data_IF_815230417039
#
_entry.id   IF_815230417039
#
_cell.length_a   1.000
_cell.length_b   1.000
_cell.length_c   1.000
_cell.angle_alpha   90.00
_cell.angle_beta   90.00
_cell.angle_gamma   90.00
#
_symmetry.space_group_name_H-M   'P 1'
#
loop_
_entity.id
_entity.type
_entity.pdbx_description
1 polymer ?
#
# COMPACT_ATOMS: atom_id res chain seq x y z
N UNK A 1 21.08 0.43 -12.45
CA UNK A 1 20.51 2.06 -12.24
C UNK A 1 18.84 1.64 -11.29
N UNK A 2 18.33 1.96 -10.26
CA UNK A 2 17.16 1.56 -9.90
C UNK A 2 16.20 2.70 -9.71
N UNK A 3 14.53 2.16 -9.80
CA UNK A 3 13.84 3.03 -9.88
C UNK A 3 13.99 3.86 -9.59
N UNK A 4 13.38 5.48 -9.49
CA UNK A 4 13.38 6.54 -8.48
C UNK A 4 11.91 7.39 -8.42
N UNK A 5 11.73 7.74 -7.77
CA UNK A 5 10.29 9.00 -7.54
C UNK A 5 10.87 10.13 -6.99
N UNK A 6 9.74 11.03 -7.62
CA UNK A 6 9.93 12.45 -7.07
C UNK A 6 8.12 12.79 -7.30
N UNK A 7 7.81 13.99 -6.03
CA UNK A 7 6.84 14.18 -5.83
C UNK A 7 6.62 15.53 -7.00
N UNK A 8 5.70 15.70 -7.88
CA UNK A 8 5.30 16.27 -8.93
C UNK A 8 4.84 17.39 -8.68
N UNK A 9 3.66 17.22 -7.74
CA UNK A 9 2.40 18.15 -7.27
C UNK A 9 2.17 17.78 -6.09
N UNK A 10 1.47 18.58 -5.47
CA UNK A 10 0.94 18.31 -3.86
C UNK A 10 -0.18 18.98 -3.27
N UNK A 11 -1.92 18.34 -3.66
CA UNK A 11 -2.52 19.34 -4.06
C UNK A 11 -3.46 19.04 -2.08
N UNK A 12 -4.40 19.37 -1.94
CA UNK A 12 -4.85 19.28 -0.50
C UNK A 12 -5.78 17.61 -1.11
N UNK A 13 -6.32 17.60 -2.37
CA UNK A 13 -7.16 16.57 -2.51
C UNK A 13 -6.07 15.46 -2.61
N UNK A 14 -4.95 15.34 -3.54
CA UNK A 14 -4.50 13.89 -4.19
C UNK A 14 -2.82 14.66 -4.22
N UNK A 15 -2.16 13.96 -4.29
CA UNK A 15 -0.75 13.66 -4.62
C UNK A 15 -0.36 13.03 -5.87
N UNK A 16 0.66 13.95 -6.54
CA UNK A 16 1.13 13.47 -8.11
C UNK A 16 2.25 13.38 -7.99
N UNK A 17 2.90 11.71 -8.35
CA UNK A 17 4.21 11.65 -8.67
C UNK A 17 4.72 11.12 -10.22
N UNK A 18 5.90 11.35 -9.84
CA UNK A 18 7.01 10.65 -11.59
C UNK A 18 7.85 9.47 -10.96
N UNK A 19 7.49 8.16 -11.17
CA UNK A 19 8.50 7.00 -11.25
C UNK A 19 9.07 6.90 -12.43
N UNK A 20 10.46 6.76 -12.43
CA UNK A 20 11.57 6.74 -13.44
C UNK A 20 11.72 5.54 -13.55
N UNK A 21 11.28 4.58 -14.50
CA UNK A 21 11.30 3.10 -14.36
C UNK A 21 12.27 3.05 -15.56
N UNK A 22 13.60 2.78 -15.12
CA UNK A 22 14.54 2.94 -16.35
C UNK A 22 14.08 3.34 -17.76
N UNK A 23 13.70 5.06 -17.21
CA UNK A 23 13.72 5.84 -18.33
C UNK A 23 12.01 5.63 -18.85
N UNK A 24 11.49 4.51 -17.90
CA UNK A 24 9.97 4.72 -18.79
C UNK A 24 9.17 5.63 -17.39
N UNK A 25 8.78 6.92 -17.64
CA UNK A 25 7.87 7.47 -17.04
C UNK A 25 6.40 6.97 -16.47
N UNK A 26 6.60 6.58 -15.38
CA UNK A 26 5.14 6.05 -14.27
C UNK A 26 5.00 7.36 -13.51
N UNK A 27 3.12 7.40 -14.15
CA UNK A 27 2.25 8.45 -13.01
C UNK A 27 1.84 8.11 -12.30
N UNK A 28 1.80 8.11 -10.97
CA UNK A 28 1.61 8.08 -9.74
C UNK A 28 0.37 9.08 -9.23
N UNK A 29 -0.66 8.46 -9.10
CA UNK A 29 -1.76 9.61 -8.14
C UNK A 29 -1.70 8.83 -6.77
N UNK A 30 -1.77 9.33 -5.95
CA UNK A 30 -2.35 9.12 -4.23
C UNK A 30 -3.15 10.04 -3.91
N UNK A 31 -4.73 9.23 -3.32
CA UNK A 31 -5.56 10.09 -2.94
C UNK A 31 -6.24 9.46 -1.64
N UNK A 32 -7.00 9.88 -1.10
CA UNK A 32 -8.05 9.39 -0.20
C UNK A 32 -9.64 9.89 -0.78
N UNK A 33 -9.79 10.84 -1.64
CA UNK A 33 -10.63 11.94 -2.46
C UNK A 33 -11.32 11.23 -3.67
N UNK A 34 -12.49 10.62 -2.71
CA UNK A 34 -13.77 10.24 -3.60
C UNK A 34 -13.78 10.45 -5.02
N UNK A 35 -13.96 11.81 -5.57
CA UNK A 35 -14.19 12.65 -6.80
C UNK A 35 -12.63 12.61 -7.59
N UNK A 36 -11.63 12.53 -6.81
CA UNK A 36 -10.50 12.20 -7.50
C UNK A 36 -10.14 10.50 -8.25
N UNK A 37 -10.70 9.88 -7.06
CA UNK A 37 -10.80 8.36 -7.75
C UNK A 37 -11.69 7.91 -8.55
N UNK A 38 -13.23 8.81 -8.86
CA UNK A 38 -13.76 8.53 -10.07
C UNK A 38 -13.73 9.14 -11.51
N UNK A 39 -12.42 10.15 -10.89
CA UNK A 39 -12.22 10.79 -12.07
C UNK A 39 -11.13 10.45 -13.20
N UNK A 40 -10.15 9.96 -11.77
CA UNK A 40 -9.11 8.68 -12.82
C UNK A 40 -9.41 7.74 -13.33
N UNK A 41 -10.65 7.52 -12.84
CA UNK A 41 -11.37 6.10 -13.19
C UNK A 41 -11.59 6.66 -15.05
N UNK A 42 -12.91 7.32 -14.59
CA UNK A 42 -13.22 7.98 -16.00
C UNK A 42 -12.17 8.07 -17.06
N UNK A 43 -10.91 8.57 -16.76
CA UNK A 43 -9.81 8.97 -17.29
C UNK A 43 -9.28 7.74 -18.13
N UNK A 44 -8.97 6.26 -17.54
CA UNK A 44 -9.00 5.05 -18.20
C UNK A 44 -10.17 4.77 -18.83
N UNK A 45 -11.26 4.71 -18.84
CA UNK A 45 -12.41 4.50 -19.49
C UNK A 45 -11.87 4.06 -21.52
N UNK A 46 -11.36 4.96 -21.43
CA UNK A 46 -11.15 4.83 -23.02
C UNK A 46 -9.77 3.94 -23.64
N UNK A 47 -9.69 3.38 -22.84
CA UNK A 47 -7.99 2.28 -22.83
C UNK A 47 -8.94 1.15 -22.23
N UNK A 48 -10.46 1.14 -21.66
CA UNK A 48 -10.73 -0.07 -21.34
C UNK A 48 -12.19 -0.03 -22.30
N UNK A 49 -12.63 0.28 -23.21
CA UNK A 49 -13.74 0.19 -23.93
C UNK A 49 -12.96 0.66 -25.21
N UNK A 50 -12.36 -0.14 -25.77
CA UNK A 50 -11.98 -0.40 -27.57
C UNK A 50 -13.58 -0.92 -27.89
N UNK A 51 -13.95 -0.84 -28.35
CA UNK A 51 -15.52 -1.66 -28.80
C UNK A 51 -14.98 -2.97 -29.99
N UNK A 52 -13.88 -2.79 -30.29
CA UNK A 52 -13.25 -3.43 -31.45
C UNK A 52 -11.99 -4.58 -31.14
N UNK A 53 -11.72 -4.13 -29.53
CA UNK A 53 -10.21 -5.29 -28.95
C UNK A 53 -11.12 -6.57 -28.71
N UNK A 54 -10.50 -7.65 -29.04
CA UNK A 54 -11.02 -8.75 -28.73
C UNK A 54 -9.84 -9.14 -27.49
N UNK A 55 -9.22 -8.72 -27.03
CA UNK A 55 -9.01 -8.77 -25.77
C UNK A 55 -9.40 -8.08 -24.50
N UNK A 56 -9.18 -8.80 -23.46
CA UNK A 56 -9.70 -7.87 -21.96
C UNK A 56 -9.14 -7.34 -21.56
N UNK A 57 -9.48 -6.53 -20.97
CA UNK A 57 -8.85 -4.69 -20.25
C UNK A 57 -8.30 -5.69 -19.29
N UNK A 58 -6.64 -5.24 -18.70
CA UNK A 58 -5.93 -6.05 -18.05
C UNK A 58 -5.56 -4.54 -16.94
N UNK A 59 -5.56 -4.72 -15.46
CA UNK A 59 -5.25 -3.94 -14.40
C UNK A 59 -4.30 -4.58 -13.83
N UNK A 60 -3.19 -4.16 -13.29
CA UNK A 60 -2.77 -4.25 -12.61
C UNK A 60 -3.24 -3.87 -10.96
N UNK A 61 -2.96 -4.89 -9.93
CA UNK A 61 -3.58 -4.57 -8.87
C UNK A 61 -2.46 -5.06 -7.49
N UNK A 62 -2.69 -3.85 -6.28
CA UNK A 62 -1.94 -4.41 -5.10
C UNK A 62 -3.20 -3.86 -4.39
N UNK A 63 -2.91 -4.55 -2.99
CA UNK A 63 -3.35 -4.34 -1.74
C UNK A 63 -2.14 -4.09 -0.49
N UNK A 64 -1.76 -3.15 0.49
CA UNK A 64 -1.63 -3.13 1.44
C UNK A 64 -2.22 -2.67 2.98
N UNK A 65 -1.68 -3.17 3.66
CA UNK A 65 -2.20 -3.62 5.46
C UNK A 65 -1.43 -3.04 6.20
N UNK A 66 -1.28 -2.58 7.26
CA UNK A 66 -0.10 -2.57 8.28
C UNK A 66 -0.48 -3.79 8.82
N UNK A 67 0.73 -4.61 9.30
CA UNK A 67 0.39 -5.56 10.63
C UNK A 67 0.06 -5.33 11.86
N UNK A 68 -0.28 -6.76 12.03
CA UNK A 68 -1.52 -6.86 13.52
C UNK A 68 -0.12 -6.45 14.79
N UNK A 69 -0.27 -5.67 15.42
CA UNK A 69 0.93 -5.52 16.72
C UNK A 69 1.80 -4.44 16.32
N UNK A 70 1.67 -3.85 14.76
CA UNK A 70 2.30 -3.06 14.83
C UNK A 70 2.89 -1.30 15.79
N UNK A 71 1.17 -1.39 16.12
CA UNK A 71 1.21 0.07 17.21
C UNK A 71 1.10 -0.48 18.58
N UNK A 72 1.57 -2.23 18.68
CA UNK A 72 1.45 -2.69 19.84
C UNK A 72 2.79 -2.22 20.87
N UNK A 73 3.69 -2.03 19.85
CA UNK A 73 5.36 -1.51 20.69
C UNK A 73 5.45 0.00 21.15
N UNK A 74 4.36 0.49 20.77
CA UNK A 74 3.83 2.19 21.35
C UNK A 74 3.49 2.19 22.65
N UNK A 75 3.76 2.45 23.61
CA UNK A 75 3.19 2.87 25.29
C UNK A 75 2.18 3.71 24.38
N UNK A 76 0.93 3.79 24.61
CA UNK A 76 -0.38 4.66 25.03
C UNK A 76 0.25 5.36 25.88
N UNK A 77 0.57 6.55 25.85
CA UNK A 77 0.53 7.49 26.90
C UNK A 77 -0.51 7.29 27.92
N UNK A 78 -1.34 6.92 28.83
CA UNK A 78 -2.75 6.35 29.37
C UNK A 78 -1.78 7.66 30.72
N UNK A 79 -1.96 8.98 30.29
CA UNK A 79 -2.01 10.07 31.33
C UNK A 79 -2.86 11.26 31.42
N UNK A 80 -4.05 10.52 31.18
CA UNK A 80 -5.11 11.41 31.65
C UNK A 80 -6.31 10.84 32.22
N UNK A 81 -6.48 10.37 33.54
CA UNK A 81 -7.86 10.14 34.50
C UNK A 81 -6.80 9.88 36.10
N UNK A 82 -6.86 11.58 36.63
CA UNK A 82 -7.57 11.56 37.62
C UNK A 82 -6.68 12.52 38.58
N UNK A 83 -7.22 13.67 39.29
CA UNK A 83 -6.95 14.39 40.63
C UNK A 83 -8.05 15.47 40.31
N UNK A 84 -9.09 15.58 40.46
CA UNK A 84 -9.62 16.85 41.21
C UNK A 84 -8.84 17.07 42.32
N UNK A 85 -8.40 19.00 42.41
CA UNK A 85 -7.95 19.05 43.91
C UNK A 85 -8.44 21.09 43.33
N UNK A 86 -9.32 21.18 44.45
CA UNK A 86 -9.86 22.87 44.41
C UNK A 86 -8.65 23.90 45.05
N UNK A 87 -8.86 24.93 44.15
CA UNK A 87 -8.51 26.18 45.47
C UNK A 87 -7.43 27.00 44.95
N UNK A 88 -7.63 27.95 44.23
CA UNK A 88 -7.43 29.38 44.76
C UNK A 88 -6.31 30.30 43.86
N UNK A 89 -5.67 31.51 43.18
CA UNK A 89 -4.95 32.60 43.44
C UNK A 89 -4.13 32.22 42.35
N UNK A 90 -4.30 33.54 41.43
CA UNK A 90 -3.34 34.09 40.34
C UNK A 90 -2.23 34.89 40.74
N UNK A 91 -1.39 35.54 40.26
CA UNK A 91 -0.68 35.39 38.94
C UNK A 91 0.72 35.47 38.98
N UNK A 92 1.64 34.54 37.93
CA UNK A 92 3.57 35.09 38.45
C UNK A 92 3.70 35.38 36.91
N UNK A 93 3.84 36.09 35.92
CA UNK A 93 4.91 36.39 34.62
C UNK A 93 6.56 36.03 34.95
N UNK A 94 6.77 35.07 34.21
CA UNK A 94 7.88 35.13 33.79
C UNK A 94 7.86 34.74 32.27
N UNK A 95 8.67 35.39 31.18
CA UNK A 95 9.05 35.48 30.05
C UNK A 95 9.96 34.54 29.42
N UNK A 96 10.30 34.27 28.53
CA UNK A 96 11.52 33.30 27.86
C UNK A 96 11.32 32.46 26.51
N UNK A 97 11.44 33.25 25.34
CA UNK A 97 11.80 32.85 24.01
C UNK A 97 11.42 31.38 23.34
N UNK A 98 10.97 31.50 22.20
CA UNK A 98 10.76 30.10 21.47
C UNK A 98 12.18 29.65 21.34
N UNK A 99 12.39 28.38 20.24
CA UNK A 99 12.45 28.33 19.28
C UNK A 99 11.20 26.78 18.76
N UNK A 100 10.41 27.01 17.71
CA UNK A 100 10.23 25.78 17.12
C UNK A 100 10.56 24.58 16.67
N UNK A 101 10.43 23.20 17.26
CA UNK A 101 11.05 21.94 17.15
C UNK A 101 10.76 21.76 15.76
N UNK A 102 11.30 21.38 15.05
CA UNK A 102 11.14 20.34 13.87
C UNK A 102 10.60 18.99 14.28
N UNK A 103 9.78 18.46 13.80
CA UNK A 103 9.17 16.67 13.93
C UNK A 103 10.17 16.09 12.78
N UNK A 104 10.93 16.18 12.76
CA UNK A 104 12.01 14.59 12.31
C UNK A 104 11.30 13.40 12.93
N UNK A 105 10.70 12.87 11.97
CA UNK A 105 10.71 10.93 12.65
C UNK A 105 12.27 10.26 13.11
N UNK A 106 12.68 9.75 13.93
CA UNK A 106 13.51 8.97 14.30
C UNK A 106 13.22 7.42 13.85
N UNK A 107 13.67 7.10 13.28
CA UNK A 107 13.85 5.43 13.35
C UNK A 107 13.74 4.72 14.38
N UNK A 108 13.48 3.55 14.35
CA UNK A 108 13.42 2.36 15.40
C UNK A 108 14.71 2.16 15.31
N UNK A 109 15.30 1.71 16.62
CA UNK A 109 16.35 1.23 16.59
C UNK A 109 16.65 -0.52 16.25
N UNK A 110 17.94 -0.88 15.63
CA UNK A 110 17.78 -1.95 14.98
C UNK A 110 18.01 -3.02 16.00
N UNK A 111 16.96 -4.02 16.26
CA UNK A 111 17.10 -4.96 17.66
C UNK A 111 18.07 -6.14 17.02
N UNK A 112 19.39 -5.98 17.53
CA UNK A 112 20.10 -7.62 17.78
C UNK A 112 19.92 -8.04 19.40
N UNK A 113 19.24 -8.69 19.54
CA UNK A 113 19.43 -9.96 20.37
C UNK A 113 19.37 -11.48 19.82
N UNK A 114 20.13 -11.92 19.84
CA UNK A 114 20.60 -13.54 20.13
C UNK A 114 20.50 -13.30 22.14
N UNK A 115 19.96 -14.05 22.39
CA UNK A 115 19.74 -14.93 23.26
C UNK A 115 18.78 -16.34 23.84
N UNK A 116 19.67 -16.89 24.52
CA UNK A 116 19.00 -18.34 25.04
C UNK A 116 17.55 -18.76 25.89
N UNK A 117 17.47 -19.77 25.24
CA UNK A 117 16.17 -20.32 26.42
C UNK A 117 16.46 -20.21 27.77
N UNK A 118 15.65 -19.83 28.19
CA UNK A 118 15.23 -20.40 29.70
C UNK A 118 13.88 -20.01 30.31
N UNK A 119 12.96 -20.90 30.61
CA UNK A 119 11.92 -20.86 30.94
C UNK A 119 11.50 -20.79 32.16
N UNK A 120 10.72 -19.37 32.69
CA UNK A 120 10.40 -19.13 33.80
C UNK A 120 8.94 -19.43 33.86
N UNK A 121 8.10 -20.22 34.87
CA UNK A 121 6.84 -20.71 34.89
C UNK A 121 6.32 -19.25 35.80
N UNK A 122 5.04 -19.08 35.78
CA UNK A 122 4.03 -18.02 36.27
C UNK A 122 4.25 -17.04 35.52
N UNK A 123 3.86 -16.67 34.34
CA UNK A 123 2.91 -15.69 33.68
C UNK A 123 1.34 -15.57 33.73
N UNK A 124 0.52 -14.65 34.20
CA UNK A 124 -0.65 -14.42 34.31
C UNK A 124 -1.27 -14.89 32.55
N UNK A 125 -2.07 -15.58 32.87
CA UNK A 125 -3.19 -15.83 30.72
C UNK A 125 -3.43 -14.36 30.66
N UNK A 126 -2.63 -13.74 30.24
CA UNK A 126 -3.33 -12.48 29.34
C UNK A 126 -4.17 -12.93 28.62
N UNK A 127 -5.40 -11.99 28.69
CA UNK A 127 -6.92 -12.82 27.99
C UNK A 127 -6.31 -12.68 26.37
N UNK A 128 -6.83 -13.87 25.84
CA UNK A 128 -6.70 -13.95 24.39
C UNK A 128 -6.77 -13.11 23.49
N UNK A 129 -5.59 -12.39 23.06
CA UNK A 129 -5.55 -10.98 22.38
C UNK A 129 -6.16 -11.79 21.18
N UNK A 130 -7.38 -11.42 20.51
CA UNK A 130 -8.20 -11.51 19.28
C UNK A 130 -6.89 -10.97 18.38
N UNK A 131 -6.53 -11.54 17.72
CA UNK A 131 -5.49 -11.26 16.94
C UNK A 131 -6.38 -10.50 15.40
N UNK A 132 -6.80 -9.94 15.46
CA UNK A 132 -7.68 -9.09 14.36
C UNK A 132 -7.62 -8.92 13.43
N UNK A 133 -7.23 -9.77 12.31
CA UNK A 133 -6.84 -9.83 10.82
C UNK A 133 -6.74 -8.44 10.33
N UNK A 134 -5.70 -7.69 10.03
CA UNK A 134 -5.79 -6.38 9.61
C UNK A 134 -6.51 -5.88 8.24
N UNK A 135 -7.53 -4.61 8.94
CA UNK A 135 -8.20 -4.67 7.08
C UNK A 135 -7.09 -3.83 6.10
N UNK A 136 -7.32 -3.88 4.74
CA UNK A 136 -6.18 -3.43 3.63
C UNK A 136 -6.64 -1.69 3.98
N UNK A 137 -5.76 -0.95 4.16
CA UNK A 137 -5.48 0.18 4.22
C UNK A 137 -4.99 1.26 2.73
N UNK A 138 -3.91 0.33 2.34
CA UNK A 138 -4.44 1.27 0.59
C UNK A 138 -4.60 -0.28 -0.14
N UNK A 139 -4.89 0.51 -1.48
CA UNK A 139 -5.64 -0.96 -2.96
C UNK A 139 -4.79 0.43 -4.61
N UNK A 140 -3.89 -0.37 -4.66
CA UNK A 140 -3.52 0.42 -6.31
C UNK A 140 -3.39 -0.20 -7.02
N UNK A 141 -4.78 0.35 -7.94
CA UNK A 141 -4.84 0.32 -9.77
C UNK A 141 -3.87 1.09 -10.43
N UNK A 142 -3.17 0.16 -11.68
CA UNK A 142 -2.45 0.28 -12.52
C UNK A 142 -2.61 -0.33 -13.85
N UNK A 143 -3.24 0.58 -14.84
CA UNK A 143 -3.44 0.87 -16.24
C UNK A 143 -2.36 1.66 -17.15
N UNK A 144 -1.66 0.84 -17.87
CA UNK A 144 -0.71 1.48 -18.77
C UNK A 144 0.61 1.53 -17.99
N UNK A 145 0.63 3.21 -18.06
CA UNK A 145 1.68 4.19 -17.36
C UNK A 145 1.27 5.00 -16.16
N UNK A 146 0.25 4.92 -15.67
CA UNK A 146 -0.75 5.63 -15.03
C UNK A 146 -0.92 4.58 -13.68
N UNK A 147 -0.50 4.74 -12.46
CA UNK A 147 -1.17 4.34 -11.28
C UNK A 147 -1.85 5.08 -10.26
N UNK A 148 -2.92 4.67 -9.62
CA UNK A 148 -3.63 5.17 -8.59
C UNK A 148 -3.16 4.05 -7.51
N UNK A 149 -3.17 5.57 -6.13
CA UNK A 149 -2.85 4.55 -4.77
C UNK A 149 -4.45 4.93 -3.61
N UNK A 150 -5.16 4.57 -3.79
CA UNK A 150 -6.00 4.64 -2.64
C UNK A 150 -6.05 4.91 -1.42
N UNK A 151 -5.75 5.73 -0.39
CA UNK A 151 -5.37 5.31 0.75
C UNK A 151 -7.11 5.26 0.86
N UNK A 152 -7.12 3.85 1.65
CA UNK A 152 -8.67 3.03 1.88
C UNK A 152 -9.26 3.94 3.43
N UNK A 153 -7.90 3.70 4.81
CA UNK A 153 -8.02 3.99 5.89
C UNK A 153 -8.47 5.74 5.89
N UNK A 154 -8.60 6.23 5.50
CA UNK A 154 -8.65 7.86 5.11
C UNK A 154 -9.80 8.69 3.86
N UNK A 155 -10.28 6.87 3.24
CA UNK A 155 -11.28 7.53 2.52
C UNK A 155 -12.77 7.46 2.76
N UNK A 156 -13.31 8.53 3.38
CA UNK A 156 -14.56 8.12 3.97
C UNK A 156 -15.65 7.78 3.25
N UNK A 157 -15.55 7.63 2.03
CA UNK A 157 -16.23 6.79 1.01
C UNK A 157 -15.84 6.59 -0.57
N UNK A 158 -16.09 5.57 -0.91
CA UNK A 158 -15.17 5.06 -2.00
C UNK A 158 -16.55 5.52 -3.26
N UNK A 159 -15.93 5.51 -4.31
CA UNK A 159 -17.31 5.66 -5.29
C UNK A 159 -18.11 4.99 -5.85
N UNK A 160 -18.93 4.82 -6.78
CA UNK A 160 -19.33 3.43 -7.39
C UNK A 160 -18.42 3.09 -8.74
N UNK A 161 -18.18 3.96 -9.30
CA UNK A 161 -17.29 3.71 -10.20
C UNK A 161 -15.84 2.54 -10.07
N UNK A 162 -15.40 2.74 -8.52
CA UNK A 162 -14.59 1.81 -8.18
C UNK A 162 -15.13 0.65 -8.10
N UNK A 163 -16.45 0.75 -7.29
CA UNK A 163 -16.84 -0.46 -7.15
C UNK A 163 -17.40 -1.44 -8.66
N UNK A 164 -17.82 -0.63 -9.73
CA UNK A 164 -18.16 -1.19 -10.56
C UNK A 164 -16.82 -1.46 -11.54
N UNK A 165 -15.83 -0.87 -11.77
CA UNK A 165 -14.78 -1.53 -12.33
C UNK A 165 -14.13 -2.58 -11.52
N UNK A 166 -14.09 -2.37 -10.56
CA UNK A 166 -13.35 -3.90 -9.43
C UNK A 166 -14.16 -4.87 -9.54
N UNK A 167 -15.50 -5.32 -10.12
CA UNK A 167 -16.69 -5.81 -10.26
C UNK A 167 -16.86 -6.51 -11.81
N UNK A 168 -16.01 -5.81 -12.59
CA UNK A 168 -16.20 -5.67 -14.39
C UNK A 168 -15.85 -7.13 -14.52
N UNK A 169 -16.95 -8.13 -14.92
CA UNK A 169 -16.15 -9.11 -15.61
C UNK A 169 -14.96 -8.98 -16.83
N UNK A 170 -15.31 -8.06 -17.74
CA UNK A 170 -14.36 -7.57 -19.20
C UNK A 170 -13.33 -7.15 -18.52
N UNK A 171 -12.76 -7.22 -17.32
CA UNK A 171 -11.54 -6.77 -17.16
C UNK A 171 -10.72 -7.78 -16.04
N UNK A 172 -9.40 -7.72 -16.52
CA UNK A 172 -8.28 -8.79 -15.78
C UNK A 172 -7.94 -8.06 -15.10
N UNK A 173 -8.06 -8.45 -13.80
CA UNK A 173 -6.80 -8.28 -12.27
C UNK A 173 -5.21 -9.12 -12.22
N UNK A 174 -4.44 -8.78 -12.47
CA UNK A 174 -3.12 -8.92 -12.21
C UNK A 174 -2.84 -8.34 -10.53
N UNK A 175 -2.37 -9.41 -9.98
CA UNK A 175 -1.05 -8.95 -8.14
C UNK A 175 -0.20 -9.64 -8.02
N UNK A 176 0.20 -9.92 -7.17
CA UNK A 176 1.60 -10.89 -6.82
C UNK A 176 1.47 -10.75 -5.50
N UNK A 177 1.20 -12.04 -5.27
CA UNK A 177 0.86 -12.71 -3.86
C UNK A 177 -0.39 -12.28 -3.27
N UNK A 178 -1.60 -12.15 -4.00
CA UNK A 178 -2.75 -11.60 -3.93
C UNK A 178 -3.92 -12.73 -3.39
N UNK A 179 -3.06 -13.88 -2.65
CA UNK A 179 -4.52 -14.64 -2.32
C UNK A 179 -5.21 -14.31 -0.61
N UNK A 180 -4.51 -13.21 -0.67
CA UNK A 180 -5.56 -12.28 0.62
C UNK A 180 -6.45 -10.95 0.44
N UNK A 181 -5.41 -10.06 -0.77
CA UNK A 181 -6.36 -9.46 -1.22
C UNK A 181 -7.74 -9.10 -1.55
N UNK A 182 -8.30 -9.81 -1.98
CA UNK A 182 -9.86 -10.18 -2.65
C UNK A 182 -10.29 -10.20 -1.06
N UNK A 183 -10.18 -11.03 -0.10
CA UNK A 183 -10.85 -10.95 1.11
C UNK A 183 -10.57 -9.91 1.82
N UNK A 184 -9.34 -9.29 2.01
CA UNK A 184 -8.81 -8.28 2.88
C UNK A 184 -9.94 -6.75 2.23
N UNK A 185 -10.05 -6.55 0.80
CA UNK A 185 -10.76 -5.74 0.06
C UNK A 185 -11.96 -5.72 0.90
N UNK A 186 -13.08 -7.34 0.59
CA UNK A 186 -14.13 -7.18 0.88
C UNK A 186 -14.50 -7.39 2.45
N UNK A 187 -13.39 -7.95 3.66
CA UNK A 187 -13.39 -7.56 4.75
C UNK A 187 -12.91 -5.84 5.11
N UNK A 188 -12.34 -5.07 4.50
CA UNK A 188 -11.98 -3.86 4.89
C UNK A 188 -13.78 -3.26 4.97
N UNK A 189 -13.44 -1.68 5.89
CA UNK A 189 -15.02 -0.74 5.70
C UNK A 189 -15.72 -0.89 4.70
N UNK A 190 -14.96 -0.50 3.67
CA UNK A 190 -15.96 -0.29 2.32
C UNK A 190 -16.47 -1.11 1.78
N UNK A 191 -15.65 -2.61 1.76
CA UNK A 191 -16.58 -3.77 1.14
C UNK A 191 -16.50 -4.48 -0.04
N UNK A 192 -14.82 -3.88 -0.34
CA UNK A 192 -15.13 -3.46 -1.81
C UNK A 192 -14.72 -5.25 -2.47
N UNK A 193 -16.10 -5.52 -3.23
CA UNK A 193 -15.97 -6.92 -3.39
C UNK A 193 -15.43 -6.79 -5.42
N UNK A 194 -14.17 -7.76 -5.38
CA UNK A 194 -13.31 -7.71 -6.54
C UNK A 194 -14.03 -9.21 -7.25
N UNK A 195 -13.74 -8.77 -8.64
CA UNK A 195 -13.61 -10.63 -9.72
C UNK A 195 -12.41 -11.18 -8.89
N UNK A 196 -12.11 -11.94 -9.98
CA UNK A 196 -11.00 -13.00 -9.39
C UNK A 196 -9.63 -12.31 -9.96
N UNK A 197 -9.03 -11.96 -8.91
CA UNK A 197 -7.66 -11.72 -9.12
C UNK A 197 -6.70 -12.75 -9.14
N UNK A 198 -5.86 -12.54 -10.16
CA UNK A 198 -4.75 -13.10 -10.72
C UNK A 198 -3.83 -13.92 -10.33
N UNK A 199 -2.64 -14.21 -9.30
CA UNK A 199 -1.49 -14.17 -9.09
C UNK A 199 -0.76 -14.45 -10.10
N UNK A 200 0.42 -13.13 -10.90
CA UNK A 200 1.11 -13.48 -12.10
C UNK A 200 1.99 -14.42 -11.72
N UNK A 201 2.55 -14.59 -10.59
CA UNK A 201 3.24 -15.87 -10.48
C UNK A 201 2.55 -17.36 -10.54
N UNK A 202 1.86 -17.53 -10.79
CA UNK A 202 1.07 -18.95 -11.67
C UNK A 202 0.94 -18.92 -13.11
N UNK A 203 1.51 -17.78 -13.88
CA UNK A 203 1.41 -17.95 -15.03
C UNK A 203 2.86 -17.71 -15.84
N UNK A 204 3.82 -16.77 -14.85
CA UNK A 204 4.97 -16.32 -15.98
C UNK A 204 5.79 -17.44 -15.50
N UNK A 205 6.75 -17.85 -16.64
CA UNK A 205 7.90 -18.98 -17.09
C UNK A 205 9.16 -18.01 -17.46
N UNK A 206 10.21 -18.81 -17.49
CA UNK A 206 11.57 -18.62 -17.71
C UNK A 206 11.43 -19.12 -19.11
N UNK A 207 12.46 -17.96 -19.17
CA UNK A 207 13.19 -18.74 -20.72
C UNK A 207 13.38 -20.39 -21.32
N UNK A 208 13.68 -21.25 -20.42
CA UNK A 208 13.13 -22.93 -20.72
C UNK A 208 11.57 -23.11 -20.73
N UNK A 209 10.83 -22.11 -20.35
CA UNK A 209 9.57 -22.89 -20.04
C UNK A 209 9.11 -23.61 -18.41
N UNK A 210 9.87 -23.32 -17.72
CA UNK A 210 10.07 -23.47 -16.08
C UNK A 210 9.07 -22.58 -15.30
N UNK A 211 8.35 -22.86 -14.56
CA UNK A 211 7.27 -22.39 -13.87
C UNK A 211 8.11 -21.30 -13.44
N UNK A 212 7.36 -20.21 -12.91
CA UNK A 212 8.31 -18.77 -11.69
C UNK A 212 7.38 -18.74 -10.62
N UNK A 213 6.83 -19.77 -10.28
CA UNK A 213 5.80 -19.22 -8.56
C UNK A 213 6.48 -19.27 -7.65
N UNK A 214 7.96 -19.70 -7.73
CA UNK A 214 8.82 -20.01 -6.78
C UNK A 214 9.69 -18.68 -6.48
N UNK A 215 9.64 -18.07 -7.57
CA UNK A 215 10.88 -17.00 -7.96
C UNK A 215 10.17 -15.27 -7.12
N UNK A 216 11.43 -14.83 -6.92
CA UNK A 216 11.21 -13.74 -6.05
C UNK A 216 10.35 -12.38 -6.93
N UNK A 217 9.66 -11.24 -6.62
CA UNK A 217 9.37 -10.61 -7.84
C UNK A 217 10.83 -9.68 -8.35
N UNK A 218 11.74 -9.54 -7.63
CA UNK A 218 12.54 -9.13 -8.51
C UNK A 218 13.58 -10.37 -9.58
N UNK A 219 13.24 -11.36 -9.25
CA UNK A 219 13.79 -12.43 -10.12
C UNK A 219 13.05 -12.78 -11.43
N UNK A 220 11.32 -12.55 -11.24
CA UNK A 220 10.56 -12.24 -12.24
C UNK A 220 10.53 -10.91 -13.21
N UNK A 221 11.19 -9.38 -12.38
CA UNK A 221 11.29 -8.44 -12.97
C UNK A 221 12.18 -8.83 -13.93
N UNK A 222 13.36 -9.62 -13.30
CA UNK A 222 14.69 -9.43 -14.43
C UNK A 222 14.78 -10.19 -15.70
N UNK A 223 13.59 -11.62 -15.06
CA UNK A 223 13.37 -12.76 -16.68
C UNK A 223 12.17 -12.13 -17.58
N UNK A 224 11.33 -11.61 -17.39
CA UNK A 224 9.87 -10.94 -17.98
C UNK A 224 10.29 -9.60 -18.37
N UNK A 225 11.13 -8.51 -17.88
CA UNK A 225 11.62 -7.20 -18.41
C UNK A 225 12.67 -7.16 -18.30
N UNK A 226 14.11 -7.79 -18.25
CA UNK A 226 14.98 -6.98 -18.13
C UNK A 226 15.61 -6.37 -17.18
N UNK A 227 15.01 -5.99 -16.55
CA UNK A 227 15.21 -5.31 -15.28
C UNK A 227 15.77 -5.53 -13.87
N UNK A 228 17.01 -5.15 -13.39
CA UNK A 228 17.62 -5.41 -11.82
C UNK A 228 17.44 -4.57 -11.09
N UNK A 229 17.20 -5.28 -10.15
CA UNK A 229 17.22 -3.79 -9.25
C UNK A 229 15.57 -3.41 -8.45
N UNK A 230 14.72 -4.01 -9.47
CA UNK A 230 13.37 -3.85 -8.91
C UNK A 230 12.73 -5.07 -7.82
N UNK A 231 12.28 -4.75 -6.00
CA UNK A 231 12.14 -5.87 -5.36
C UNK A 231 10.96 -5.27 -4.51
N UNK A 232 10.16 -5.64 -3.81
CA UNK A 232 9.41 -5.43 -2.98
C UNK A 232 10.26 -4.89 -1.51
N UNK A 233 10.67 -4.52 -0.41
CA UNK A 233 11.22 -5.05 0.32
C UNK A 233 10.40 -5.10 2.09
N UNK A 234 11.18 -5.83 2.39
CA UNK A 234 10.50 -6.61 3.40
C UNK A 234 9.81 -5.48 4.54
N UNK A 235 11.03 -4.50 5.10
CA UNK A 235 11.09 -3.26 5.90
C UNK A 235 9.68 -2.03 5.46
N UNK A 236 9.00 -2.19 4.03
CA UNK A 236 8.34 -1.46 3.38
C UNK A 236 7.56 -2.39 3.44
N UNK A 237 6.88 -3.60 3.33
CA UNK A 237 5.92 -4.24 3.35
C UNK A 237 5.72 -4.36 4.73
N UNK A 238 6.44 -4.57 5.68
CA UNK A 238 5.69 -4.07 7.28
C UNK A 238 5.85 -3.10 7.71
N UNK A 239 5.41 -2.27 7.02
CA UNK A 239 5.40 -0.80 7.36
C UNK A 239 3.84 -0.36 8.13
N UNK A 240 3.94 0.86 8.70
CA UNK A 240 2.13 1.25 8.69
C UNK A 240 2.18 1.88 7.09
N UNK A 241 0.98 1.26 6.67
CA UNK A 241 0.17 1.65 5.61
C UNK A 241 -1.10 2.51 5.85
N UNK A 242 -1.15 2.39 6.95
CA UNK A 242 -2.53 2.75 7.54
C UNK A 242 -1.90 4.40 7.94
N UNK A 243 -0.42 4.79 7.45
CA UNK A 243 -0.41 6.51 7.85
C UNK A 243 -0.78 7.85 6.83
N UNK A 244 -1.12 8.54 7.22
CA UNK A 244 -2.09 9.57 6.34
C UNK A 244 -1.36 10.12 5.75
N UNK A 245 0.00 10.21 6.04
CA UNK A 245 1.20 10.62 4.55
C UNK A 245 1.85 9.83 4.49
N UNK A 246 1.57 8.94 2.90
CA UNK A 246 2.67 7.70 2.73
C UNK A 246 4.03 8.21 2.56
N UNK A 247 5.20 7.73 2.59
CA UNK A 247 6.55 7.98 2.64
C UNK A 247 6.67 8.08 1.37
N UNK A 248 7.85 8.40 0.43
CA UNK A 248 8.03 8.26 -0.70
C UNK A 248 8.38 6.43 -1.30
N UNK A 249 9.07 5.48 -0.54
CA UNK A 249 9.48 4.54 -0.29
C UNK A 249 8.32 3.16 -0.19
N UNK A 250 7.20 3.52 0.56
CA UNK A 250 6.03 3.23 0.34
C UNK A 250 5.13 3.16 -0.98
N UNK A 251 5.72 4.52 -1.85
CA UNK A 251 4.28 5.03 -2.42
C UNK A 251 5.21 4.36 -3.68
N UNK A 252 6.49 3.96 -3.80
CA UNK A 252 7.51 4.04 -4.94
C UNK A 252 7.01 2.25 -5.07
N UNK A 253 7.23 1.62 -4.04
CA UNK A 253 6.78 0.20 -3.65
C UNK A 253 5.28 0.14 -4.03
N UNK A 254 4.60 0.38 -3.45
CA UNK A 254 2.82 0.00 -3.99
C UNK A 254 3.06 0.21 -5.08
N UNK A 255 3.36 1.35 -6.43
CA UNK A 255 3.20 1.97 -7.80
C UNK A 255 3.71 0.82 -8.38
N UNK A 256 5.40 -0.21 -8.26
CA UNK A 256 6.17 -0.85 -8.54
C UNK A 256 5.06 -2.11 -8.77
N UNK A 257 5.11 -2.86 -7.78
CA UNK A 257 3.89 -4.04 -7.41
C UNK A 257 3.22 -3.35 -8.43
N UNK A 258 1.80 -3.04 -8.52
CA UNK A 258 0.65 -2.78 -9.30
C UNK A 258 1.33 -2.46 -10.80
N UNK A 259 2.53 -1.82 -11.08
CA UNK A 259 3.15 -1.37 -12.46
C UNK A 259 3.59 -2.60 -12.89
N UNK A 260 4.40 -3.44 -12.57
CA UNK A 260 4.77 -4.78 -12.93
C UNK A 260 4.09 -5.31 -13.22
N UNK A 261 3.21 -5.81 -12.20
CA UNK A 261 1.82 -7.04 -13.07
C UNK A 261 1.03 -6.59 -13.66
N UNK A 262 0.52 -5.01 -14.11
CA UNK A 262 -0.12 -4.44 -15.21
C UNK A 262 0.52 -4.80 -16.58
N UNK A 263 1.87 -4.66 -16.43
CA UNK A 263 3.24 -4.66 -17.84
C UNK A 263 3.19 -6.08 -17.93
N UNK A 264 3.29 -7.41 -17.15
CA UNK A 264 3.19 -8.82 -17.50
C UNK A 264 2.23 -9.48 -17.68
N UNK A 265 0.63 -8.89 -17.02
CA UNK A 265 -0.39 -8.84 -17.60
C UNK A 265 -0.81 -8.77 -19.13
N UNK A 266 -0.63 -7.88 -19.40
CA UNK A 266 -0.93 -7.56 -20.91
C UNK A 266 0.10 -8.27 -21.57
N UNK A 267 1.39 -8.72 -21.53
CA UNK A 267 2.28 -9.65 -21.82
C UNK A 267 1.53 -11.05 -21.99
N UNK A 268 1.17 -11.73 -20.92
CA UNK A 268 0.36 -12.92 -20.85
C UNK A 268 -1.13 -13.02 -21.46
N UNK A 269 -1.39 -11.79 -21.81
CA UNK A 269 -3.10 -11.59 -22.72
C UNK A 269 -2.41 -11.63 -24.09
N UNK A 270 -1.06 -11.62 -24.73
CA UNK A 270 -0.86 -11.35 -26.14
C UNK A 270 0.17 -12.55 -26.53
#
# INVERSE_FOLDING_TARGET
MAPTIRTVVDYSTHQEHSVDFFGNKLLVTVTRTASIISQWIRNIEPYNRRPYSSHPFVVGVGVQWTPAGYHSGYPRDSSYSDGSYYGDSSPGNYNGNAPRNSYYSNPPPANNYAVSRQRSSYADPSPRGYNVDPEADTLQLCVGNRCLIIQLSHCDRVPDELRSLLADPETIYFGVWNHQDARKLAGCRHRLVTRKLLDIKDYVKDSTGRSMSDCSFEAIVKECMGYHGVRLDGEISMSDWSVYNLCNEQILQASLDAYVCAQIGVWLRG
#
